data_IF_146070594716
#
_entry.id   IF_146070594716
#
_cell.length_a   1.000
_cell.length_b   1.000
_cell.length_c   1.000
_cell.angle_alpha   90.00
_cell.angle_beta   90.00
_cell.angle_gamma   90.00
#
_symmetry.space_group_name_H-M   'P 1'
#
loop_
_entity.id
_entity.type
_entity.pdbx_description
1 polymer ?
#
# COMPACT_ATOMS: atom_id res chain seq x y z
N UNK A 1 24.22 20.24 -6.46
CA UNK A 1 23.33 20.53 -7.51
C UNK A 1 22.34 20.02 -7.24
N UNK A 2 22.12 19.00 -7.06
CA UNK A 2 20.84 18.03 -6.67
C UNK A 2 20.39 18.73 -5.79
N UNK A 3 20.71 18.12 -4.41
CA UNK A 3 20.21 18.91 -3.28
C UNK A 3 19.63 20.56 -3.40
N UNK A 4 20.00 20.93 -3.87
CA UNK A 4 19.42 22.40 -4.33
C UNK A 4 18.32 22.54 -5.48
N UNK A 5 18.14 21.68 -6.14
CA UNK A 5 16.60 20.99 -6.81
C UNK A 5 15.62 20.40 -5.90
N UNK A 6 15.85 19.65 -4.98
CA UNK A 6 15.18 18.88 -4.08
C UNK A 6 14.31 19.86 -3.38
N UNK A 7 15.33 20.92 -2.89
CA UNK A 7 14.46 21.67 -1.63
C UNK A 7 13.73 22.68 -2.21
N UNK A 8 13.44 23.03 -3.34
CA UNK A 8 12.60 23.11 -4.59
C UNK A 8 11.44 22.75 -4.18
N UNK A 9 11.30 21.10 -4.37
CA UNK A 9 10.00 20.56 -4.31
C UNK A 9 9.77 20.40 -2.72
N UNK A 10 10.67 19.78 -2.23
CA UNK A 10 10.61 19.18 -0.52
C UNK A 10 10.67 20.21 0.30
N UNK A 11 9.81 20.16 1.64
CA UNK A 11 10.08 21.06 2.75
C UNK A 11 12.02 20.60 3.06
N UNK A 12 12.81 21.27 3.85
CA UNK A 12 13.71 21.21 4.46
C UNK A 12 13.25 20.11 5.10
N UNK A 13 14.36 19.02 5.65
CA UNK A 13 14.18 17.43 6.35
C UNK A 13 14.28 18.41 7.68
N UNK A 14 13.07 17.58 8.68
CA UNK A 14 13.07 18.45 9.93
C UNK A 14 14.18 17.99 10.79
N UNK A 15 14.61 18.48 11.63
CA UNK A 15 15.27 18.33 12.94
C UNK A 15 15.54 16.72 13.61
N UNK A 16 14.32 15.70 13.15
CA UNK A 16 13.80 14.97 13.79
C UNK A 16 14.81 13.95 13.56
N UNK A 17 15.39 13.37 14.11
CA UNK A 17 15.87 11.64 14.00
C UNK A 17 15.32 10.87 14.54
N UNK A 18 14.36 10.75 14.95
CA UNK A 18 13.16 9.91 14.67
C UNK A 18 12.55 9.58 13.60
N UNK A 19 12.23 10.94 12.88
CA UNK A 19 11.55 10.63 11.21
C UNK A 19 12.57 10.22 10.06
N UNK A 20 14.06 11.06 10.56
CA UNK A 20 15.19 10.40 9.75
C UNK A 20 15.09 8.78 9.65
N UNK A 21 15.51 8.22 10.97
CA UNK A 21 15.49 6.49 11.01
C UNK A 21 14.28 6.11 10.47
N UNK A 22 13.11 6.76 10.29
CA UNK A 22 11.49 6.02 10.18
C UNK A 22 11.99 5.92 8.88
N UNK A 23 11.67 7.31 7.67
CA UNK A 23 12.15 7.03 6.43
C UNK A 23 13.45 6.33 6.03
N UNK A 24 14.40 5.82 6.56
CA UNK A 24 15.00 4.49 6.15
C UNK A 24 14.68 3.23 6.63
N UNK A 25 13.81 3.31 7.64
CA UNK A 25 14.07 1.86 7.85
C UNK A 25 12.32 1.52 7.29
N UNK A 26 11.49 2.64 7.05
CA UNK A 26 10.63 1.97 6.42
C UNK A 26 10.39 1.93 4.84
N UNK A 27 11.89 2.76 4.40
CA UNK A 27 12.08 2.68 2.91
C UNK A 27 12.62 0.99 2.78
N UNK A 28 13.52 0.66 3.37
CA UNK A 28 14.58 -0.01 3.37
C UNK A 28 13.62 -1.85 4.08
N UNK A 29 12.98 -1.59 4.92
CA UNK A 29 12.07 -2.72 4.95
C UNK A 29 10.89 -3.34 3.85
N UNK A 30 10.56 -2.62 3.16
CA UNK A 30 9.59 -2.69 1.89
C UNK A 30 10.35 -2.94 0.82
N UNK A 31 11.78 -2.20 0.89
CA UNK A 31 12.39 -2.61 -0.51
C UNK A 31 12.52 -4.07 -0.32
N UNK A 32 13.15 -4.40 0.80
CA UNK A 32 13.66 -6.24 1.29
C UNK A 32 12.32 -6.80 0.53
N UNK A 33 11.46 -6.29 1.52
CA UNK A 33 10.51 -7.29 1.32
C UNK A 33 9.71 -7.80 -0.27
N UNK A 34 9.76 -6.33 -0.76
CA UNK A 34 9.77 -6.29 -2.34
C UNK A 34 10.82 -7.58 -2.98
N UNK A 35 12.05 -7.09 -2.58
CA UNK A 35 13.20 -8.59 -3.02
C UNK A 35 12.68 -9.88 -2.86
N UNK A 36 12.18 -9.83 -1.49
CA UNK A 36 11.82 -11.58 -1.11
C UNK A 36 10.80 -11.85 -1.80
N UNK A 37 9.81 -11.03 -2.43
CA UNK A 37 8.66 -11.46 -3.04
C UNK A 37 8.87 -11.99 -4.32
N UNK A 38 10.08 -11.24 -5.04
CA UNK A 38 10.39 -11.92 -6.36
C UNK A 38 11.08 -13.08 -6.10
N UNK A 39 11.78 -13.20 -5.19
CA UNK A 39 13.24 -14.46 -5.02
C UNK A 39 11.83 -15.78 -4.21
N UNK A 40 10.72 -15.02 -4.00
CA UNK A 40 9.52 -16.21 -3.95
C UNK A 40 10.00 -16.96 -2.30
N UNK A 41 10.46 -15.85 -1.40
CA UNK A 41 11.09 -16.04 0.05
C UNK A 41 9.81 -15.08 0.95
N UNK A 42 8.44 -14.61 0.35
CA UNK A 42 7.79 -13.82 0.63
C UNK A 42 7.72 -13.81 2.31
N UNK A 43 8.15 -12.51 3.00
CA UNK A 43 8.24 -12.48 4.19
C UNK A 43 6.34 -12.82 4.95
N UNK A 44 5.63 -12.24 4.05
CA UNK A 44 3.87 -12.29 4.07
C UNK A 44 3.47 -13.29 3.59
N UNK A 45 3.42 -14.33 4.19
CA UNK A 45 1.76 -15.76 3.88
C UNK A 45 0.85 -15.49 4.08
N UNK A 46 0.22 -14.82 3.28
CA UNK A 46 -1.06 -15.16 2.92
C UNK A 46 -1.87 -15.30 1.78
N UNK A 47 -2.85 -16.07 1.62
CA UNK A 47 -3.84 -16.27 0.41
C UNK A 47 -2.81 -16.97 -0.41
N UNK A 48 -2.84 -16.49 -2.02
CA UNK A 48 -2.45 -17.40 -2.81
C UNK A 48 -0.65 -18.15 -2.34
N UNK A 49 0.08 -17.47 -2.02
CA UNK A 49 1.57 -17.37 -1.77
C UNK A 49 1.69 -18.24 -0.43
N UNK A 50 0.38 -18.63 0.02
CA UNK A 50 0.48 -19.58 1.41
C UNK A 50 1.13 -21.09 1.08
N UNK A 51 0.39 -21.39 0.06
CA UNK A 51 0.14 -23.35 -0.48
C UNK A 51 1.37 -23.58 -0.97
N UNK A 52 2.54 -22.15 -1.33
CA UNK A 52 3.73 -22.83 -2.07
C UNK A 52 4.86 -23.32 -1.15
N UNK A 53 5.14 -23.27 0.25
CA UNK A 53 5.87 -24.14 1.01
C UNK A 53 5.55 -24.63 1.81
N UNK A 54 4.65 -25.79 1.29
CA UNK A 54 4.58 -26.81 2.36
C UNK A 54 5.91 -27.76 2.25
N UNK A 55 7.05 -27.61 2.17
CA UNK A 55 8.35 -28.11 3.56
C UNK A 55 7.68 -28.31 4.83
N UNK A 56 7.42 -29.87 4.68
CA UNK A 56 7.53 -30.58 5.78
C UNK A 56 8.88 -29.88 6.63
N UNK A 57 8.54 -29.41 7.87
CA UNK A 57 9.26 -29.40 8.94
C UNK A 57 8.55 -29.45 10.11
N UNK A 58 8.50 -30.95 10.46
CA UNK A 58 7.70 -31.74 11.93
C UNK A 58 8.84 -30.42 12.88
N UNK A 59 8.25 -29.78 13.30
CA UNK A 59 8.62 -29.52 14.80
C UNK A 59 7.64 -28.62 15.31
N UNK A 60 7.15 -28.93 16.71
CA UNK A 60 6.28 -28.21 17.48
C UNK A 60 4.93 -27.19 16.92
N UNK A 61 4.13 -27.89 16.63
CA UNK A 61 3.37 -26.97 16.47
C UNK A 61 2.71 -25.86 17.43
N UNK A 62 2.98 -24.79 18.01
CA UNK A 62 2.63 -24.02 18.76
C UNK A 62 1.24 -23.45 17.75
N UNK A 63 0.21 -23.56 18.15
CA UNK A 63 -0.78 -23.47 17.65
C UNK A 63 -1.21 -21.95 17.62
N UNK A 64 -0.79 -21.34 16.46
CA UNK A 64 -1.12 -20.18 16.42
C UNK A 64 -2.07 -19.58 15.83
N UNK A 65 -2.76 -18.47 16.61
CA UNK A 65 -4.16 -17.51 16.74
C UNK A 65 -3.95 -17.46 15.01
N UNK A 66 -5.18 -17.84 14.26
CA UNK A 66 -5.62 -17.63 13.01
C UNK A 66 -6.76 -16.63 12.93
N UNK A 67 -6.73 -15.41 12.52
CA UNK A 67 -8.79 -14.69 12.13
C UNK A 67 -8.59 -15.47 11.06
N UNK A 68 -10.16 -14.43 10.83
CA UNK A 68 -10.67 -15.32 9.53
C UNK A 68 -10.25 -13.55 8.22
N UNK A 69 -9.94 -14.50 7.41
CA UNK A 69 -9.02 -12.88 6.22
C UNK A 69 -9.88 -11.75 6.44
N UNK A 70 -11.47 -12.06 6.47
CA UNK A 70 -11.95 -11.10 6.77
C UNK A 70 -11.72 -9.60 8.03
N UNK A 71 -11.74 -10.52 9.38
CA UNK A 71 -11.50 -10.02 10.37
C UNK A 71 -9.79 -9.76 11.02
N UNK A 72 -9.28 -10.30 10.41
CA UNK A 72 -8.09 -10.19 10.02
C UNK A 72 -7.15 -9.10 9.38
N UNK A 73 -7.36 -8.58 8.12
CA UNK A 73 -7.78 -7.35 7.20
C UNK A 73 -8.23 -6.53 7.94
N UNK A 74 -9.37 -6.34 8.87
CA UNK A 74 -10.59 -5.33 9.08
C UNK A 74 -9.41 -4.69 10.58
N UNK A 75 -8.83 -5.45 11.17
CA UNK A 75 -7.74 -5.47 12.63
C UNK A 75 -6.62 -4.90 11.49
N UNK A 76 -5.92 -5.35 10.67
CA UNK A 76 -4.62 -4.41 10.24
C UNK A 76 -5.10 -3.50 9.92
N UNK A 77 -6.05 -2.57 9.24
CA UNK A 77 -6.44 -1.24 8.54
C UNK A 77 -6.76 -0.58 9.49
N UNK A 78 -7.92 -0.91 10.36
CA UNK A 78 -8.52 -0.18 11.42
C UNK A 78 -7.65 0.89 12.76
N UNK A 79 -6.29 0.39 12.66
CA UNK A 79 -5.59 1.44 13.81
C UNK A 79 -5.37 2.61 12.81
N UNK A 80 -4.63 2.64 11.45
CA UNK A 80 -4.34 3.64 10.75
C UNK A 80 -5.53 4.56 10.40
N UNK A 81 -6.87 4.03 9.92
CA UNK A 81 -7.61 4.87 10.03
C UNK A 81 -8.12 5.95 11.11
N UNK A 82 -8.12 4.96 12.14
CA UNK A 82 -8.21 5.67 13.54
C UNK A 82 -7.28 7.08 13.78
N UNK A 83 -6.27 6.30 13.49
CA UNK A 83 -4.88 7.51 13.26
C UNK A 83 -4.91 8.96 12.03
N UNK A 84 -5.78 8.41 11.26
CA UNK A 84 -6.21 9.69 10.19
C UNK A 84 -7.08 10.87 10.78
N UNK A 85 -8.52 9.87 11.40
CA UNK A 85 -9.78 10.44 11.88
C UNK A 85 -9.01 11.29 12.82
N UNK A 86 -7.84 10.67 14.13
CA UNK A 86 -7.61 11.48 15.01
C UNK A 86 -6.88 12.54 14.73
N UNK A 87 -5.99 12.46 14.02
CA UNK A 87 -5.19 13.72 13.08
C UNK A 87 -6.30 14.67 13.06
N UNK A 88 -7.19 14.43 11.94
CA UNK A 88 -8.10 15.42 11.62
C UNK A 88 -8.77 15.80 12.99
N UNK A 89 -9.23 15.56 13.93
CA UNK A 89 -9.89 15.99 14.98
C UNK A 89 -9.54 16.86 16.20
N UNK A 90 -8.14 16.37 16.42
CA UNK A 90 -7.15 16.95 17.33
C UNK A 90 -5.62 17.73 16.85
N UNK A 91 -6.01 17.95 15.81
CA UNK A 91 -4.60 18.78 14.67
C UNK A 91 -5.56 20.12 14.07
N UNK A 92 -6.47 20.25 14.03
CA UNK A 92 -6.80 20.87 13.02
C UNK A 92 -6.73 22.64 12.63
N UNK A 93 -5.99 23.34 13.50
CA UNK A 93 -5.16 24.47 13.20
C UNK A 93 -3.67 24.46 12.63
N UNK A 94 -3.30 23.22 11.69
CA UNK A 94 -1.82 22.90 11.35
C UNK A 94 -2.07 23.25 9.78
N UNK A 95 -3.34 23.65 9.42
CA UNK A 95 -3.54 24.97 8.09
C UNK A 95 -3.83 23.45 7.05
N UNK A 96 -4.02 23.82 5.64
CA UNK A 96 -4.74 23.54 4.40
C UNK A 96 -3.95 22.15 4.11
N UNK A 97 -2.41 22.33 3.84
CA UNK A 97 -1.87 20.62 3.45
C UNK A 97 -2.00 19.98 4.45
N UNK A 98 -1.90 20.32 5.80
CA UNK A 98 -2.19 18.91 7.06
C UNK A 98 -3.40 18.70 6.42
N UNK A 99 -4.54 19.46 6.83
CA UNK A 99 -6.14 18.45 6.08
C UNK A 99 -6.34 17.96 5.12
N UNK A 100 -5.28 18.12 3.95
CA UNK A 100 -5.18 17.39 2.88
C UNK A 100 -4.58 16.40 2.69
N UNK A 101 -3.42 16.72 4.02
CA UNK A 101 -2.86 15.17 3.64
C UNK A 101 -3.34 14.05 4.38
N UNK A 102 -3.85 14.47 5.96
CA UNK A 102 -4.31 13.50 6.78
C UNK A 102 -6.04 12.99 6.33
N UNK A 103 -6.78 14.25 5.61
CA UNK A 103 -8.03 13.58 4.36
C UNK A 103 -7.45 12.46 4.11
N UNK A 104 -6.52 12.52 3.05
CA UNK A 104 -5.97 11.65 2.09
C UNK A 104 -5.63 10.39 2.81
N UNK A 105 -5.25 10.34 3.58
CA UNK A 105 -4.64 8.76 4.65
C UNK A 105 -6.16 8.48 5.37
N UNK A 106 -6.93 9.44 5.93
CA UNK A 106 -7.96 8.85 6.63
C UNK A 106 -9.03 8.16 5.00
N UNK A 107 -9.01 8.77 4.28
CA UNK A 107 -10.19 8.63 2.98
C UNK A 107 -9.45 7.22 2.59
N UNK A 108 -8.15 6.77 2.22
CA UNK A 108 -7.53 5.86 1.99
C UNK A 108 -7.99 4.31 2.70
N UNK A 109 -7.82 4.61 3.95
CA UNK A 109 -8.19 3.51 5.28
C UNK A 109 -9.41 3.49 5.11
N UNK A 110 -10.29 4.55 5.42
CA UNK A 110 -11.99 3.98 5.33
C UNK A 110 -12.13 3.34 4.06
N UNK A 111 -11.89 3.67 2.93
CA UNK A 111 -12.06 2.74 1.70
C UNK A 111 -11.78 1.51 1.71
N UNK A 112 -10.62 1.26 2.34
CA UNK A 112 -9.80 -0.06 2.16
C UNK A 112 -11.00 -0.65 3.61
N UNK A 113 -11.10 -0.42 4.61
CA UNK A 113 -12.26 -1.19 5.49
C UNK A 113 -13.40 -1.01 4.91
N UNK A 114 -14.13 0.02 4.00
CA UNK A 114 -15.02 -0.42 3.12
C UNK A 114 -15.23 -1.73 2.37
N UNK A 115 -14.08 -1.41 1.03
CA UNK A 115 -13.77 -2.84 0.83
C UNK A 115 -13.92 -4.04 1.32
N UNK A 116 -13.19 -4.15 2.53
CA UNK A 116 -13.24 -5.20 3.46
C UNK A 116 -14.36 -5.77 3.71
N UNK A 117 -15.40 -4.57 4.22
CA UNK A 117 -16.65 -5.32 4.72
C UNK A 117 -17.49 -5.30 3.22
N UNK A 118 -17.68 -4.76 2.49
CA UNK A 118 -18.94 -4.76 1.59
C UNK A 118 -18.02 -5.57 -0.25
N UNK A 119 -16.79 -5.20 -0.12
CA UNK A 119 -16.04 -5.83 -1.78
C UNK A 119 -15.17 -6.88 -1.74
N UNK A 120 -14.59 -7.43 -0.52
CA UNK A 120 -13.62 -8.64 -1.17
C UNK A 120 -14.31 -9.76 -0.64
N UNK A 121 -14.08 -10.61 -1.22
CA UNK A 121 -14.26 -12.39 -0.88
C UNK A 121 -13.28 -13.13 -0.12
N UNK A 122 -13.10 -12.95 0.72
CA UNK A 122 -12.27 -13.83 1.50
C UNK A 122 -12.60 -15.33 1.33
N UNK A 123 -11.37 -15.86 1.54
CA UNK A 123 -11.55 -17.49 1.02
C UNK A 123 -10.59 -18.23 2.54
N UNK A 124 -9.68 -17.30 2.96
CA UNK A 124 -9.08 -18.44 3.60
C UNK A 124 -8.81 -17.18 5.06
N UNK A 125 -7.65 -17.90 5.80
CA UNK A 125 -7.21 -17.13 7.29
C UNK A 125 -6.19 -16.22 7.25
N UNK A 126 -6.16 -15.40 8.49
CA UNK A 126 -4.36 -14.75 8.11
C UNK A 126 -4.20 -14.75 10.03
N UNK A 127 -2.66 -15.62 9.72
CA UNK A 127 -1.96 -15.57 10.96
C UNK A 127 -2.15 -14.30 11.92
N UNK A 128 -2.44 -14.26 12.80
CA UNK A 128 -1.75 -13.15 14.25
C UNK A 128 -0.65 -12.15 13.78
N UNK A 129 0.74 -12.71 13.63
CA UNK A 129 1.78 -11.81 13.52
C UNK A 129 1.87 -11.57 12.37
N UNK A 130 1.07 -11.81 10.98
CA UNK A 130 0.57 -10.95 9.75
C UNK A 130 -0.02 -9.51 10.19
N UNK A 131 -1.27 -9.63 11.20
CA UNK A 131 -2.16 -8.84 11.28
C UNK A 131 -1.14 -7.84 12.16
N UNK A 132 -0.54 -8.30 13.10
CA UNK A 132 0.11 -7.28 14.01
C UNK A 132 1.31 -6.85 13.37
N UNK A 133 2.31 -7.60 12.41
CA UNK A 133 3.06 -6.50 11.37
C UNK A 133 2.45 -5.62 10.66
N UNK A 134 1.49 -6.09 9.75
CA UNK A 134 0.95 -5.32 8.75
C UNK A 134 0.33 -3.95 9.41
N UNK A 135 -0.98 -3.68 10.84
CA UNK A 135 -1.53 -3.23 11.87
C UNK A 135 -0.04 -2.12 12.13
N UNK A 136 1.04 -2.10 12.82
CA UNK A 136 1.43 -1.93 13.19
C UNK A 136 2.28 -0.84 12.30
N UNK A 137 2.86 -1.50 11.06
CA UNK A 137 3.22 -1.07 9.75
C UNK A 137 1.91 0.44 9.66
N UNK A 138 0.84 -0.20 9.19
CA UNK A 138 -0.07 0.80 8.47
C UNK A 138 -0.17 2.17 9.28
N UNK A 139 -0.67 2.21 10.95
CA UNK A 139 -0.94 2.80 11.80
C UNK A 139 0.62 3.60 12.23
N UNK A 140 1.71 3.54 11.70
CA UNK A 140 3.25 3.50 12.04
C UNK A 140 3.28 5.14 10.63
N UNK A 141 2.93 4.56 9.19
CA UNK A 141 2.61 4.86 8.29
C UNK A 141 2.01 6.21 8.63
N UNK A 142 0.22 6.00 8.79
CA UNK A 142 -0.42 7.39 8.94
C UNK A 142 0.31 8.17 10.18
N UNK A 143 0.64 7.63 11.05
CA UNK A 143 1.07 8.88 12.32
C UNK A 143 2.53 9.31 12.03
N UNK A 144 3.92 8.59 11.19
CA UNK A 144 4.24 9.21 10.90
C UNK A 144 4.17 10.13 10.09
N UNK A 145 3.05 10.34 8.65
CA UNK A 145 3.33 11.54 7.70
C UNK A 145 2.63 12.24 8.42
N UNK A 146 1.26 12.14 9.43
CA UNK A 146 0.65 13.18 10.00
C UNK A 146 1.77 14.25 10.88
N UNK A 147 2.54 13.05 12.10
CA UNK A 147 3.63 14.18 12.38
C UNK A 147 5.17 14.84 11.72
N UNK A 148 4.99 14.15 10.10
CA UNK A 148 6.09 15.01 9.29
C UNK A 148 5.86 15.94 8.92
N UNK A 149 4.16 15.88 8.90
CA UNK A 149 3.69 17.12 8.08
C UNK A 149 3.17 18.76 9.19
N UNK A 150 3.13 17.62 10.20
CA UNK A 150 3.15 18.63 11.44
C UNK A 150 4.33 19.81 12.16
N UNK A 151 5.54 19.05 11.62
CA UNK A 151 6.93 19.49 11.71
C UNK A 151 6.72 20.89 10.70
N UNK A 152 6.81 20.89 9.89
CA UNK A 152 6.51 22.04 8.72
C UNK A 152 5.57 22.83 9.29
N UNK A 153 4.98 23.60 10.51
CA UNK A 153 4.18 24.10 10.84
C UNK A 153 5.18 25.02 11.04
N UNK A 154 4.83 26.35 10.47
CA UNK A 154 5.76 28.00 10.64
C UNK A 154 7.35 27.87 9.13
N UNK A 155 7.11 26.71 8.72
CA UNK A 155 7.93 26.93 7.55
C UNK A 155 6.99 28.09 6.59
N UNK A 156 7.38 28.28 5.31
CA UNK A 156 7.47 28.79 3.92
C UNK A 156 6.93 27.15 3.18
N UNK A 157 6.08 27.41 2.85
CA UNK A 157 5.24 26.67 1.27
C UNK A 157 6.54 26.29 0.70
N UNK A 158 7.00 24.97 -0.24
CA UNK A 158 7.52 24.75 -1.25
C UNK A 158 7.93 25.54 -2.62
N UNK A 159 8.62 25.99 -2.73
CA UNK A 159 8.94 27.06 -3.87
C UNK A 159 7.81 26.41 -5.30
N UNK A 160 7.94 25.49 -5.10
CA UNK A 160 7.13 24.42 -6.24
C UNK A 160 5.90 23.97 -5.75
N UNK A 161 4.58 24.65 -5.60
CA UNK A 161 3.89 23.72 -4.81
C UNK A 161 2.95 22.80 -5.60
N UNK A 162 2.50 21.17 -4.98
CA UNK A 162 2.45 20.37 -5.43
C UNK A 162 0.90 19.42 -5.39
N UNK A 163 0.65 20.46 -3.66
CA UNK A 163 -0.25 19.94 -3.38
C UNK A 163 -1.38 19.97 -3.75
N UNK A 164 -2.16 20.41 -4.76
CA UNK A 164 -3.37 20.04 -5.86
C UNK A 164 -3.47 19.05 -6.70
N UNK A 165 -2.12 19.41 -7.16
CA UNK A 165 -1.78 18.13 -8.57
C UNK A 165 -1.61 16.66 -7.80
N UNK A 166 -0.63 16.45 -6.39
CA UNK A 166 -0.62 15.67 -5.40
C UNK A 166 -2.25 14.91 -5.04
N UNK A 167 -3.15 16.07 -4.76
CA UNK A 167 -4.54 15.92 -4.57
C UNK A 167 -4.95 14.51 -5.80
N UNK A 168 -5.46 15.41 -7.07
CA UNK A 168 -5.50 15.16 -7.95
C UNK A 168 -5.13 13.51 -8.76
N UNK A 169 -3.91 13.55 -8.26
CA UNK A 169 -3.13 12.11 -8.82
C UNK A 169 -3.64 11.48 -7.59
N UNK A 170 -4.18 11.44 -6.18
CA UNK A 170 -4.62 10.95 -5.38
C UNK A 170 -6.01 10.20 -5.35
N UNK A 171 -7.02 11.33 -6.06
CA UNK A 171 -7.81 11.07 -5.85
C UNK A 171 -7.92 9.53 -7.95
N UNK A 172 -7.28 9.89 -8.92
CA UNK A 172 -7.39 8.98 -9.83
C UNK A 172 -6.41 7.68 -9.15
N UNK A 173 -5.83 7.56 -8.10
CA UNK A 173 -5.45 6.49 -7.53
C UNK A 173 -6.49 5.69 -6.49
N UNK A 174 -7.13 6.56 -5.76
CA UNK A 174 -8.18 5.66 -5.28
C UNK A 174 -9.45 5.22 -6.13
N UNK A 175 -9.75 5.84 -6.95
CA UNK A 175 -10.90 5.64 -8.03
C UNK A 175 -10.24 4.24 -8.73
N UNK A 176 -9.27 4.54 -9.24
CA UNK A 176 -8.14 3.42 -10.00
C UNK A 176 -8.40 2.19 -9.54
N UNK A 177 -7.42 2.63 -7.95
CA UNK A 177 -7.52 0.98 -7.17
C UNK A 177 -8.48 0.25 -7.01
N UNK A 178 -10.30 1.45 -6.36
CA UNK A 178 -11.55 1.32 -5.78
C UNK A 178 -12.05 0.13 -7.36
N UNK A 179 -11.95 0.63 -8.09
CA UNK A 179 -12.80 0.00 -9.25
C UNK A 179 -11.90 -1.10 -9.67
N UNK A 180 -10.90 -1.63 -9.89
CA UNK A 180 -10.15 -2.72 -10.09
C UNK A 180 -10.14 -3.59 -8.83
N UNK A 181 -10.19 -3.23 -7.80
CA UNK A 181 -10.60 -4.22 -6.62
C UNK A 181 -12.26 -4.80 -6.86
N UNK A 182 -13.02 -3.82 -7.28
CA UNK A 182 -14.23 -4.25 -7.35
C UNK A 182 -14.43 -5.40 -8.55
N UNK A 183 -13.63 -5.21 -9.59
CA UNK A 183 -13.54 -6.26 -10.78
C UNK A 183 -13.09 -6.93 -9.77
N UNK A 184 -12.30 -7.89 -9.56
CA UNK A 184 -11.69 -8.66 -8.70
C UNK A 184 -12.77 -9.20 -7.94
N UNK A 185 -13.16 -9.12 -7.25
CA UNK A 185 -14.69 -8.75 -6.33
C UNK A 185 -15.40 -10.26 -7.60
N UNK A 186 -15.63 -9.82 -8.25
CA UNK A 186 -16.60 -10.38 -9.53
C UNK A 186 -16.18 -11.95 -9.95
N UNK A 187 -15.02 -12.27 -9.53
CA UNK A 187 -14.44 -13.48 -10.05
C UNK A 187 -14.70 -14.46 -9.60
N UNK A 188 -14.86 -14.27 -8.07
CA UNK A 188 -16.02 -15.18 -7.02
C UNK A 188 -17.28 -15.60 -7.11
N UNK A 189 -18.46 -15.40 -8.25
CA UNK A 189 -19.64 -15.51 -7.89
C UNK A 189 -19.89 -16.86 -7.08
N UNK A 190 -20.91 -17.27 -6.27
CA UNK A 190 -21.47 -18.42 -5.69
C UNK A 190 -20.44 -18.93 -4.41
N UNK A 191 -19.13 -18.40 -4.03
CA UNK A 191 -18.39 -19.21 -3.13
C UNK A 191 -17.30 -20.06 -3.80
N UNK A 192 -17.29 -19.93 -5.33
CA UNK A 192 -16.19 -20.88 -5.84
C UNK A 192 -14.65 -20.17 -5.40
N UNK A 193 -13.89 -21.29 -5.09
CA UNK A 193 -12.44 -20.90 -4.61
C UNK A 193 -11.78 -21.14 -5.78
N UNK A 194 -12.27 -21.41 -6.95
CA UNK A 194 -10.86 -21.52 -8.20
C UNK A 194 -10.55 -19.86 -8.55
N UNK A 195 -9.27 -19.97 -8.82
CA UNK A 195 -8.82 -18.79 -9.13
C UNK A 195 -9.17 -18.77 -11.09
N UNK A 196 -9.66 -17.62 -11.40
CA UNK A 196 -9.50 -17.11 -12.64
C UNK A 196 -9.15 -16.17 -13.05
N UNK A 197 -9.10 -15.80 -14.69
CA UNK A 197 -8.18 -14.32 -15.30
C UNK A 197 -9.19 -13.21 -14.80
N UNK A 198 -8.79 -12.19 -13.99
CA UNK A 198 -9.53 -11.26 -14.78
C UNK A 198 -9.11 -10.54 -15.91
N UNK A 199 -10.47 -9.95 -15.93
CA UNK A 199 -11.28 -9.34 -17.12
C UNK A 199 -11.42 -7.91 -16.74
N UNK A 200 -11.34 -7.07 -17.84
CA UNK A 200 -11.67 -5.44 -17.45
C UNK A 200 -11.05 -4.52 -16.90
N UNK A 201 -11.27 -3.27 -17.36
CA UNK A 201 -10.20 -2.45 -16.88
C UNK A 201 -8.86 -2.37 -17.49
N UNK A 202 -8.17 -2.01 -16.51
CA UNK A 202 -6.20 -2.24 -16.66
C UNK A 202 -5.84 -3.90 -16.86
N UNK A 203 -7.10 -4.94 -16.52
CA UNK A 203 -6.33 -6.36 -16.66
C UNK A 203 -5.80 -7.05 -17.61
N UNK A 204 -6.26 -6.35 -19.05
CA UNK A 204 -5.94 -6.58 -20.20
C UNK A 204 -4.47 -6.17 -20.46
N UNK A 205 -4.09 -5.33 -19.65
CA UNK A 205 -2.55 -4.67 -19.78
C UNK A 205 -1.85 -5.52 -19.18
N UNK A 206 -2.45 -5.09 -17.81
CA UNK A 206 -1.10 -5.68 -16.44
C UNK A 206 -2.09 -6.16 -15.33
N UNK A 207 -1.14 -7.13 -15.24
CA UNK A 207 -2.04 -8.58 -13.52
C UNK A 207 -2.50 -7.82 -12.62
N UNK A 208 -1.74 -6.45 -12.08
CA UNK A 208 -2.69 -6.05 -11.01
C UNK A 208 -2.82 -4.56 -10.74
N UNK A 209 -3.39 -4.68 -11.68
CA UNK A 209 -3.53 -2.75 -12.09
C UNK A 209 -3.70 -2.11 -10.61
N UNK A 210 -4.74 -2.46 -9.80
CA UNK A 210 -4.80 -2.00 -8.12
C UNK A 210 -3.89 -1.43 -7.75
N UNK A 211 -2.80 -2.32 -7.81
CA UNK A 211 -0.97 -2.13 -7.33
C UNK A 211 -0.77 -0.64 -7.84
N UNK A 212 -0.49 -0.97 -9.32
CA UNK A 212 -0.29 0.61 -10.10
C UNK A 212 -0.91 1.75 -9.55
N UNK A 213 -2.38 1.60 -9.21
CA UNK A 213 -3.28 2.69 -9.02
C UNK A 213 -2.58 2.94 -7.38
N UNK A 214 -2.30 1.92 -6.17
CA UNK A 214 -2.07 2.15 -4.98
C UNK A 214 -0.62 2.96 -5.44
N UNK A 215 0.26 2.85 -5.88
CA UNK A 215 1.49 3.52 -6.02
C UNK A 215 0.89 4.56 -6.25
N UNK A 216 -0.11 5.21 -7.58
CA UNK A 216 -0.21 6.88 -7.54
C UNK A 216 -0.83 7.25 -7.00
N UNK A 217 -1.69 6.38 -5.70
CA UNK A 217 -2.14 7.05 -3.98
C UNK A 217 -1.03 7.86 -3.42
N UNK A 218 -0.09 6.70 -3.39
CA UNK A 218 1.34 7.17 -2.37
C UNK A 218 2.12 8.05 -3.21
N UNK A 219 2.20 8.16 -4.78
CA UNK A 219 2.71 9.26 -5.28
C UNK A 219 2.53 10.61 -4.77
N UNK A 220 0.73 10.29 -4.85
CA UNK A 220 -0.13 11.66 -4.90
C UNK A 220 -0.05 12.16 -3.41
N UNK A 221 -0.42 11.17 -1.86
CA UNK A 221 0.05 11.64 -0.63
C UNK A 221 1.56 12.20 -0.51
N UNK A 222 2.55 11.92 -1.36
CA UNK A 222 3.88 12.46 -1.34
C UNK A 222 4.37 13.84 -2.02
N UNK A 223 3.16 14.24 -3.21
CA UNK A 223 3.19 15.31 -3.31
C UNK A 223 2.44 16.47 -2.72
N UNK A 224 1.20 15.76 -1.90
CA UNK A 224 0.82 16.55 -0.68
C UNK A 224 1.09 16.90 -0.21
N UNK A 225 2.34 16.12 0.70
CA UNK A 225 2.94 16.29 1.72
C UNK A 225 4.18 17.00 1.32
N UNK A 226 4.56 16.86 0.17
CA UNK A 226 6.55 17.07 0.44
C UNK A 226 6.97 16.90 1.04
N UNK A 227 7.20 16.12 1.92
CA UNK A 227 8.36 15.37 3.42
C UNK A 227 8.84 14.47 2.47
N UNK A 228 10.27 14.40 3.61
CA UNK A 228 11.20 13.05 3.05
C UNK A 228 10.27 11.60 3.45
N UNK A 229 9.43 12.05 4.75
CA UNK A 229 8.88 10.38 4.57
C UNK A 229 8.08 9.59 3.76
N UNK A 230 6.68 10.27 3.12
CA UNK A 230 5.87 9.65 2.87
C UNK A 230 6.95 9.84 1.29
N UNK A 231 7.93 10.45 0.95
CA UNK A 231 8.65 9.77 -0.25
C UNK A 231 9.33 8.83 -0.28
N UNK A 232 9.89 8.65 0.83
CA UNK A 232 10.67 7.37 0.96
C UNK A 232 9.96 5.77 1.38
N UNK A 233 8.68 6.03 2.01
CA UNK A 233 7.61 5.22 2.13
C UNK A 233 7.40 4.81 0.54
N UNK A 234 6.77 5.57 -0.11
CA UNK A 234 6.46 6.00 -1.52
C UNK A 234 7.48 4.79 -2.67
N UNK A 235 8.78 5.53 -2.56
CA UNK A 235 9.62 4.72 -3.18
C UNK A 235 9.94 3.32 -2.50
N UNK A 236 9.76 2.96 -1.18
CA UNK A 236 9.86 1.33 -0.71
C UNK A 236 8.17 0.74 -0.83
N UNK A 237 6.76 1.02 -0.62
CA UNK A 237 5.52 0.93 -0.84
C UNK A 237 5.72 0.36 -2.24
N UNK A 238 6.40 1.02 -3.60
CA UNK A 238 6.73 0.77 -5.12
C UNK A 238 7.21 -0.73 -5.35
N UNK A 239 8.53 -0.37 -4.76
CA UNK A 239 9.36 -1.67 -4.83
C UNK A 239 8.45 -2.82 -4.19
N UNK A 240 7.99 -3.05 -3.22
CA UNK A 240 7.48 -3.88 -2.66
C UNK A 240 6.04 -4.37 -3.24
N UNK A 241 5.12 -3.32 -3.92
CA UNK A 241 4.07 -3.91 -5.12
C UNK A 241 4.38 -4.33 -6.42
N UNK A 242 5.69 -3.73 -6.97
CA UNK A 242 6.16 -4.11 -8.26
C UNK A 242 6.55 -5.86 -8.04
N UNK A 243 7.77 -6.18 -7.02
CA UNK A 243 7.48 -7.77 -6.21
C UNK A 243 6.91 -8.16 -6.28
N UNK A 244 5.88 -7.63 -5.47
CA UNK A 244 4.49 -8.71 -5.30
C UNK A 244 3.48 -9.11 -6.61
N UNK A 245 3.67 -7.35 -7.61
CA UNK A 245 3.05 -7.78 -9.04
C UNK A 245 3.45 -9.09 -10.24
N UNK A 246 5.21 -8.31 -10.11
CA UNK A 246 6.05 -10.25 -10.46
C UNK A 246 5.82 -11.21 -10.33
N UNK A 247 5.82 -11.41 -8.75
CA UNK A 247 5.34 -12.96 -8.33
C UNK A 247 4.22 -13.30 -8.63
N UNK A 248 2.49 -12.40 -8.62
CA UNK A 248 1.37 -12.71 -9.13
C UNK A 248 1.74 -13.27 -10.77
N UNK A 249 2.18 -12.42 -11.70
CA UNK A 249 2.40 -12.35 -12.76
C UNK A 249 2.87 -13.90 -13.19
N UNK A 250 4.53 -14.14 -12.70
CA UNK A 250 4.91 -15.14 -12.72
C UNK A 250 3.82 -16.66 -12.48
N UNK A 251 3.13 -16.52 -10.95
CA UNK A 251 2.44 -17.71 -11.32
C UNK A 251 0.97 -17.60 -11.52
N UNK A 252 0.42 -16.49 -11.99
CA UNK A 252 -0.31 -16.82 -13.39
C UNK A 252 0.16 -17.17 -14.40
N UNK A 253 1.50 -17.46 -15.11
CA UNK A 253 1.65 -17.58 -16.31
C UNK A 253 1.88 -19.77 -15.93
N UNK A 254 2.07 -19.74 -14.80
CA UNK A 254 2.38 -21.69 -14.34
C UNK A 254 1.47 -21.94 -14.07
N UNK A 255 0.11 -21.84 -13.98
CA UNK A 255 -1.40 -21.69 -13.67
C UNK A 255 -2.43 -21.99 -14.65
N UNK A 256 -2.18 -21.07 -15.42
CA UNK A 256 -3.36 -20.91 -16.49
C UNK A 256 -2.66 -21.26 -18.02
N UNK A 257 -2.63 -22.22 -18.96
CA UNK A 257 -1.59 -22.48 -19.94
C UNK A 257 -1.92 -21.54 -21.24
N UNK A 258 -3.26 -20.86 -21.17
CA UNK A 258 -3.93 -19.64 -21.76
C UNK A 258 -4.07 -18.37 -21.06
N UNK A 259 -2.79 -17.92 -20.31
CA UNK A 259 -2.87 -16.77 -19.99
C UNK A 259 -2.19 -15.93 -20.92
N UNK A 260 -2.59 -14.55 -21.26
CA UNK A 260 -1.96 -13.90 -22.53
C UNK A 260 -0.42 -13.61 -21.78
N UNK A 261 0.16 -13.67 -22.87
CA UNK A 261 2.11 -13.23 -22.53
C UNK A 261 2.25 -12.24 -22.42
N UNK A 262 1.44 -11.45 -23.52
CA UNK A 262 1.14 -9.62 -23.25
C UNK A 262 0.40 -8.60 -21.71
N UNK A 263 0.57 -9.36 -21.09
CA UNK A 263 -0.27 -8.79 -20.24
C UNK A 263 1.22 -8.72 -19.30
N UNK A 264 1.54 -7.41 -18.68
CA UNK A 264 2.71 -6.64 -18.05
C UNK A 264 2.60 -7.06 -16.65
N UNK A 265 3.50 -6.85 -15.71
CA UNK A 265 3.28 -7.01 -14.46
C UNK A 265 2.51 -5.58 -13.70
N UNK A 266 3.29 -4.43 -14.27
CA UNK A 266 2.46 -3.43 -13.44
C UNK A 266 2.39 -2.27 -14.06
N UNK A 267 3.38 -1.99 -15.21
CA UNK A 267 3.70 -0.41 -15.74
C UNK A 267 3.08 -1.41 -17.87
N UNK A 268 1.83 -0.55 -17.65
CA UNK A 268 1.23 -0.73 -19.16
C UNK A 268 2.32 -0.53 -20.53
N UNK A 269 2.45 -1.75 -21.03
CA UNK A 269 3.32 -1.74 -22.34
C UNK A 269 4.99 -1.59 -22.23
N UNK A 270 5.10 -1.52 -20.53
CA UNK A 270 6.66 -1.88 -20.15
C UNK A 270 7.13 -3.42 -19.06
N UNK A 271 6.79 -2.79 -18.32
CA UNK A 271 6.91 -3.82 -16.81
C UNK A 271 5.92 -4.72 -16.64
#
# INVERSE_FOLDING_TARGET
MVLSALLRFVYPPPASLFLTAMSIMSCASLVIAGLMEITGKSMIHYSKMFNTSNTKVEGSKRKMIEFSGRNGMLLAYFPAFVAGVASLTFMQDEGRRFTLVTSAIAVHFFKRLFEVLFIHKYSGSMPIDTVIIISGSYFLYAACVAYSQHLTAGFPEPMIDLKYAGTAMFLVGIIGNFYHHYLLSKLRKGGEKQYKIPHGGLFNLVICPHYLFEILEFIGISCISQTVFPLSFTVGSTSYLIGRSYATRKWYLSKFEDFPKDVKAILPYVF
#
